data_IF_255467629322
#
_entry.id   IF_255467629322
#
_cell.length_a   1.000
_cell.length_b   1.000
_cell.length_c   1.000
_cell.angle_alpha   90.00
_cell.angle_beta   90.00
_cell.angle_gamma   90.00
#
_symmetry.space_group_name_H-M   'P 1'
#
loop_
_entity.id
_entity.type
_entity.pdbx_description
1 polymer ?
#
# COMPACT_ATOMS: atom_id res chain seq x y z
N UNK A 1 2.05 -6.81 35.13
CA UNK A 1 1.42 -7.97 34.17
C UNK A 1 0.75 -7.33 32.41
N UNK A 2 1.55 -8.03 31.59
CA UNK A 2 1.63 -7.57 30.14
C UNK A 2 0.23 -7.93 29.88
N UNK A 3 -0.82 -7.47 29.67
CA UNK A 3 -1.81 -7.51 28.88
C UNK A 3 -1.93 -7.76 27.45
N UNK A 4 -1.02 -9.22 26.71
CA UNK A 4 -0.93 -9.51 25.81
C UNK A 4 -2.40 -9.01 24.59
N UNK A 5 -2.26 -7.48 23.97
CA UNK A 5 -3.44 -7.84 23.33
C UNK A 5 -3.35 -8.09 22.41
N UNK A 6 -4.38 -9.51 21.96
CA UNK A 6 -4.40 -10.70 21.05
C UNK A 6 -4.65 -9.26 20.00
N UNK A 7 -3.96 -9.46 18.48
CA UNK A 7 -4.27 -8.61 17.69
C UNK A 7 -4.86 -9.60 16.75
N UNK A 8 -6.16 -9.04 16.02
CA UNK A 8 -7.06 -9.84 15.27
C UNK A 8 -5.96 -10.30 14.15
N UNK A 9 -5.51 -11.49 13.90
CA UNK A 9 -4.10 -12.29 13.01
C UNK A 9 -5.25 -11.89 11.34
N UNK A 10 -6.59 -11.55 11.51
CA UNK A 10 -7.53 -11.47 10.61
C UNK A 10 -6.80 -9.88 9.73
N UNK A 11 -7.08 -8.85 10.55
CA UNK A 11 -7.00 -7.51 10.47
C UNK A 11 -5.56 -7.47 9.76
N UNK A 12 -4.54 -8.63 10.67
CA UNK A 12 -3.16 -8.25 10.49
C UNK A 12 -2.81 -8.31 9.06
N UNK A 13 -3.08 -9.70 8.77
CA UNK A 13 -3.01 -10.22 7.34
C UNK A 13 -3.59 -9.49 5.95
N UNK A 14 -5.08 -8.91 6.57
CA UNK A 14 -5.66 -8.03 5.56
C UNK A 14 -4.57 -6.51 5.15
N UNK A 15 -4.01 -5.97 6.43
CA UNK A 15 -3.37 -4.66 6.16
C UNK A 15 -1.97 -5.13 5.55
N UNK A 16 -1.18 -6.34 5.71
CA UNK A 16 -0.04 -7.18 4.72
C UNK A 16 -0.65 -7.17 3.52
N UNK A 17 -1.80 -7.73 3.27
CA UNK A 17 -2.00 -8.03 1.84
C UNK A 17 -2.40 -6.79 1.38
N UNK A 18 -3.08 -5.44 2.06
CA UNK A 18 -2.88 -4.50 1.38
C UNK A 18 -1.49 -3.56 0.81
N UNK A 19 -0.28 -3.84 1.69
CA UNK A 19 0.56 -3.24 1.56
C UNK A 19 1.15 -4.19 0.00
N UNK A 20 0.78 -5.15 0.04
CA UNK A 20 1.86 -6.18 -0.97
C UNK A 20 0.62 -5.87 -1.84
N UNK A 21 -0.72 -5.62 -2.07
CA UNK A 21 -1.10 -5.23 -3.72
C UNK A 21 -0.88 -3.83 -4.05
N UNK A 22 -0.75 -3.19 -3.34
CA UNK A 22 -0.44 -1.94 -3.74
C UNK A 22 1.34 -1.26 -4.28
N UNK A 23 1.65 -2.58 -3.06
CA UNK A 23 3.48 -2.24 -3.76
C UNK A 23 3.56 -3.02 -5.28
N UNK A 24 2.86 -3.89 -5.70
CA UNK A 24 2.71 -4.74 -6.88
C UNK A 24 2.12 -3.67 -8.09
N UNK A 25 0.57 -3.11 -7.57
CA UNK A 25 0.06 -2.11 -8.55
C UNK A 25 1.10 -1.24 -8.87
N UNK A 26 2.00 -0.22 -7.82
CA UNK A 26 3.08 0.32 -8.15
C UNK A 26 4.32 0.61 -9.30
N UNK A 27 4.63 -1.22 -8.76
CA UNK A 27 6.02 -1.42 -9.40
C UNK A 27 5.35 -1.56 -10.92
N UNK A 28 3.86 -2.57 -11.03
CA UNK A 28 3.53 -2.81 -12.57
C UNK A 28 3.41 -1.77 -13.28
N UNK A 29 2.47 -0.59 -12.77
CA UNK A 29 2.49 0.72 -13.37
C UNK A 29 3.79 1.33 -13.48
N UNK A 30 4.51 1.53 -13.01
CA UNK A 30 5.90 1.57 -13.19
C UNK A 30 6.78 1.10 -14.36
N UNK A 31 6.73 -0.14 -14.33
CA UNK A 31 7.17 -1.12 -15.22
C UNK A 31 6.86 -0.63 -16.71
N UNK A 32 5.02 -0.83 -16.62
CA UNK A 32 4.87 -0.54 -18.00
C UNK A 32 5.02 0.87 -18.45
N UNK A 33 5.09 1.75 -17.89
CA UNK A 33 5.54 2.60 -18.58
C UNK A 33 6.88 3.12 -19.10
N UNK A 34 7.38 2.67 -18.73
CA UNK A 34 9.19 2.44 -18.81
C UNK A 34 9.06 1.88 -20.16
N UNK A 35 7.92 0.83 -20.45
CA UNK A 35 8.09 -0.26 -21.65
C UNK A 35 7.50 0.68 -22.82
N UNK A 36 6.95 1.39 -22.44
CA UNK A 36 6.33 1.75 -23.74
C UNK A 36 7.64 3.67 -24.49
N UNK A 37 7.11 3.67 -25.96
CA UNK A 37 8.05 3.99 -26.44
C UNK A 37 7.95 5.70 -26.07
N UNK A 38 8.84 6.40 -26.44
CA UNK A 38 8.77 7.43 -25.74
C UNK A 38 8.46 8.58 -27.33
N UNK A 39 7.12 8.88 -27.95
CA UNK A 39 7.08 9.29 -29.08
C UNK A 39 6.21 10.98 -29.05
N UNK A 40 6.84 11.16 -27.76
CA UNK A 40 6.85 12.29 -27.57
C UNK A 40 5.39 13.39 -27.48
N UNK A 41 4.23 12.53 -27.40
CA UNK A 41 3.27 12.90 -27.12
C UNK A 41 2.55 12.19 -25.80
N UNK A 42 2.31 12.89 -24.82
CA UNK A 42 1.04 12.20 -23.39
C UNK A 42 0.47 11.78 -23.75
N UNK A 43 -0.62 11.77 -24.78
CA UNK A 43 -1.66 11.19 -24.65
C UNK A 43 -1.38 10.42 -25.68
N UNK A 44 -0.55 9.47 -26.51
CA UNK A 44 -0.58 8.36 -27.46
C UNK A 44 -0.06 7.52 -26.21
N UNK A 45 1.28 7.84 -25.08
CA UNK A 45 1.51 7.21 -24.34
C UNK A 45 0.47 7.08 -23.28
N UNK A 46 -0.46 7.63 -22.78
CA UNK A 46 -1.98 6.98 -22.01
C UNK A 46 -2.74 5.86 -22.90
N UNK A 47 -2.52 6.29 -23.98
CA UNK A 47 -3.95 5.20 -24.96
C UNK A 47 -3.13 4.03 -25.33
N UNK A 48 -1.69 3.95 -25.36
CA UNK A 48 -0.81 2.65 -25.63
C UNK A 48 -1.00 1.84 -24.29
N UNK A 49 -0.68 2.72 -22.75
CA UNK A 49 -1.21 1.99 -21.38
C UNK A 49 -2.35 1.32 -21.27
N UNK A 50 -3.22 2.16 -21.79
CA UNK A 50 -4.50 1.42 -21.66
C UNK A 50 -4.76 0.23 -21.88
N UNK A 51 -4.25 -0.27 -23.77
CA UNK A 51 -4.86 -1.32 -24.09
C UNK A 51 -3.72 -2.41 -24.06
N UNK A 52 -2.64 -1.73 -23.02
CA UNK A 52 -1.40 -3.02 -22.89
C UNK A 52 -2.12 -4.42 -21.39
N UNK A 53 -1.68 -5.57 -22.04
CA UNK A 53 -2.15 -5.88 -20.65
C UNK A 53 -2.30 -6.02 -19.46
N UNK A 54 -0.64 -5.08 -19.31
CA UNK A 54 -0.27 -4.67 -17.70
C UNK A 54 -1.06 -3.85 -17.20
N UNK A 55 -1.97 -2.77 -17.86
CA UNK A 55 -2.98 -1.82 -17.31
C UNK A 55 -4.32 -3.01 -16.78
N UNK A 56 -4.52 -3.99 -17.74
CA UNK A 56 -5.75 -4.71 -17.16
C UNK A 56 -5.31 -5.90 -15.93
N UNK A 57 -4.10 -6.14 -15.64
CA UNK A 57 -3.65 -6.40 -14.40
C UNK A 57 -3.99 -5.86 -13.12
N UNK A 58 -3.61 -4.38 -12.84
CA UNK A 58 -3.14 -3.45 -12.31
C UNK A 58 -4.80 -2.95 -12.27
N UNK A 59 -5.85 -3.31 -12.91
CA UNK A 59 -7.09 -2.64 -12.70
C UNK A 59 -7.47 -4.05 -11.89
N UNK A 60 -7.53 -5.27 -12.27
CA UNK A 60 -7.84 -6.04 -11.59
C UNK A 60 -7.27 -6.51 -10.17
N UNK A 61 -5.77 -5.99 -10.05
CA UNK A 61 -5.19 -5.82 -8.91
C UNK A 61 -5.94 -4.90 -7.79
N UNK A 62 -6.79 -3.71 -8.22
CA UNK A 62 -7.18 -2.48 -6.84
C UNK A 62 -8.06 -2.94 -7.42
N UNK A 63 -9.31 -3.84 -7.85
CA UNK A 63 -9.87 -4.30 -7.65
C UNK A 63 -10.12 -5.27 -6.26
N UNK A 64 -9.76 -6.14 -6.64
CA UNK A 64 -9.33 -7.25 -5.49
C UNK A 64 -8.67 -5.95 -4.24
N UNK A 65 -7.84 -5.09 -4.39
CA UNK A 65 -7.45 -4.39 -3.71
C UNK A 65 -8.41 -3.49 -2.46
N UNK A 66 -9.45 -2.89 -3.47
CA UNK A 66 -10.70 -2.62 -2.89
C UNK A 66 -11.46 -3.34 -2.04
N UNK A 67 -11.93 -4.39 -2.25
CA UNK A 67 -12.56 -5.85 -1.37
C UNK A 67 -11.85 -6.10 -0.23
N UNK A 68 -10.70 -6.09 -0.57
CA UNK A 68 -9.84 -6.43 0.73
C UNK A 68 -9.73 -5.07 1.87
N UNK A 69 -9.45 -4.26 1.21
CA UNK A 69 -9.19 -2.50 1.85
C UNK A 69 -10.92 -2.63 2.80
N UNK A 70 -12.01 -2.87 1.95
CA UNK A 70 -13.40 -2.95 2.95
C UNK A 70 -13.40 -4.26 3.89
N UNK A 71 -12.95 -4.89 4.11
CA UNK A 71 -12.37 -5.99 4.96
C UNK A 71 -11.80 -5.31 5.92
N UNK A 72 -10.78 -4.78 6.00
CA UNK A 72 -10.33 -3.77 6.86
C UNK A 72 -10.83 -2.79 7.36
N UNK A 73 -11.43 -2.01 6.74
CA UNK A 73 -12.20 -1.10 7.45
C UNK A 73 -13.25 -1.72 8.32
N UNK A 74 -13.89 -3.16 8.10
CA UNK A 74 -14.70 -3.10 8.78
C UNK A 74 -14.01 -4.07 10.33
N UNK A 75 -13.10 -4.15 10.30
CA UNK A 75 -11.99 -4.70 11.70
C UNK A 75 -11.32 -3.35 12.27
N UNK A 76 -11.47 -2.31 11.34
CA UNK A 76 -10.51 -1.29 11.85
C UNK A 76 -10.34 0.12 11.58
N UNK A 77 -10.41 1.49 12.61
CA UNK A 77 -10.84 2.89 11.83
C UNK A 77 -9.58 2.93 11.06
N UNK A 78 -10.32 3.78 10.14
CA UNK A 78 -9.63 4.53 9.21
C UNK A 78 -8.32 4.93 9.35
N UNK A 79 -8.41 6.05 10.78
CA UNK A 79 -6.70 6.42 10.91
C UNK A 79 -6.05 5.67 11.71
N UNK A 80 -6.29 4.33 11.96
CA UNK A 80 -5.45 3.49 12.03
C UNK A 80 -4.63 2.85 11.18
N UNK A 81 -5.58 2.35 10.48
CA UNK A 81 -5.44 1.36 9.02
C UNK A 81 -4.40 2.38 8.01
N UNK A 82 -4.87 3.76 7.98
CA UNK A 82 -4.44 4.02 6.49
C UNK A 82 -2.29 4.89 6.77
N UNK A 83 -2.34 4.90 8.19
CA UNK A 83 -0.80 5.14 9.05
C UNK A 83 -0.03 3.74 8.39
N UNK A 84 -1.26 2.20 8.60
CA UNK A 84 -0.31 1.27 8.42
C UNK A 84 0.00 0.88 6.82
N UNK A 85 -1.07 1.15 6.05
CA UNK A 85 -0.79 1.29 5.07
C UNK A 85 0.15 1.80 4.27
N UNK A 86 1.00 3.01 5.21
CA UNK A 86 1.77 3.83 4.17
C UNK A 86 3.16 3.04 4.18
N UNK A 87 3.30 1.88 4.90
CA UNK A 87 4.45 0.84 4.44
C UNK A 87 4.75 0.67 3.55
N UNK A 88 3.63 0.98 2.53
CA UNK A 88 4.00 0.20 1.23
C UNK A 88 4.68 1.50 0.25
N UNK A 89 5.22 2.62 0.72
CA UNK A 89 5.98 3.56 0.53
C UNK A 89 7.40 2.67 0.68
N UNK A 90 7.79 2.22 1.81
CA UNK A 90 9.01 1.67 2.09
C UNK A 90 9.04 -0.02 1.30
N UNK A 91 8.11 -0.68 1.04
CA UNK A 91 8.45 -1.98 0.21
C UNK A 91 8.93 -1.30 -0.95
N UNK A 92 7.48 -0.33 -1.47
CA UNK A 92 7.96 0.64 -2.94
C UNK A 92 9.43 0.79 -3.61
N UNK A 93 10.07 1.51 -2.49
CA UNK A 93 11.29 2.01 -2.26
C UNK A 93 11.92 0.86 -2.08
N UNK A 94 12.00 -0.21 -1.72
CA UNK A 94 13.23 -0.98 -1.64
C UNK A 94 12.87 -2.04 -2.81
N UNK A 95 11.97 -2.28 -3.27
CA UNK A 95 11.64 -3.36 -4.58
C UNK A 95 12.16 -2.16 -5.26
N UNK A 96 12.26 -0.89 -5.37
CA UNK A 96 12.47 -0.07 -6.80
C UNK A 96 13.97 -0.25 -6.81
N UNK A 97 14.33 -0.11 -5.86
CA UNK A 97 15.89 -0.22 -5.40
C UNK A 97 16.50 -1.56 -5.90
N UNK A 98 15.92 -2.37 -5.60
CA UNK A 98 16.35 -4.06 -5.97
C UNK A 98 15.85 -4.43 -6.96
N UNK A 99 14.60 -3.96 -7.73
CA UNK A 99 14.49 -4.77 -8.91
C UNK A 99 14.89 -4.00 -10.12
N UNK A 100 14.62 -2.44 -10.16
CA UNK A 100 14.90 -1.78 -10.99
C UNK A 100 16.03 -1.07 -10.86
N UNK A 101 16.90 -1.22 -9.96
CA UNK A 101 17.84 -0.98 -9.45
C UNK A 101 18.48 0.63 -9.79
N UNK A 102 17.31 1.91 -9.35
CA UNK A 102 17.41 2.75 -9.04
C UNK A 102 18.40 3.73 -8.28
N UNK A 103 19.00 4.26 -8.65
CA UNK A 103 19.96 5.32 -7.76
C UNK A 103 18.59 5.87 -6.17
N UNK A 104 19.04 5.49 -5.15
CA UNK A 104 18.67 5.91 -4.10
C UNK A 104 19.48 7.39 -3.61
N UNK A 105 18.37 8.31 -3.51
CA UNK A 105 18.75 9.53 -2.80
C UNK A 105 19.18 9.43 -0.94
N UNK A 106 20.27 10.19 -0.05
CA UNK A 106 20.11 10.14 1.15
C UNK A 106 18.93 10.69 1.91
N UNK A 107 18.53 11.79 1.14
CA UNK A 107 16.90 12.90 1.67
C UNK A 107 15.80 11.55 1.31
N UNK A 108 15.63 10.48 1.10
CA UNK A 108 14.65 9.84 0.61
C UNK A 108 14.49 8.90 1.78
N UNK A 109 15.71 8.30 2.01
CA UNK A 109 15.96 7.22 3.14
C UNK A 109 15.59 7.85 4.58
N UNK A 110 16.31 9.01 4.46
CA UNK A 110 15.87 9.69 5.42
C UNK A 110 14.30 9.77 5.78
N UNK A 111 13.37 10.32 4.95
CA UNK A 111 12.63 10.31 4.48
C UNK A 111 11.51 8.57 4.90
N UNK A 112 12.14 8.09 4.56
CA UNK A 112 11.81 6.57 4.75
C UNK A 112 11.54 6.10 6.57
N UNK A 113 12.52 6.63 6.84
CA UNK A 113 12.99 6.18 8.53
C UNK A 113 12.01 7.12 9.17
N UNK A 114 11.68 8.24 8.74
CA UNK A 114 10.52 8.77 9.25
C UNK A 114 9.21 8.82 9.38
N UNK A 115 8.93 7.73 8.10
CA UNK A 115 7.39 7.63 8.00
C UNK A 115 7.67 6.13 8.47
N UNK A 116 8.16 5.52 8.80
CA UNK A 116 8.34 4.33 9.67
C UNK A 116 8.06 4.71 11.73
N UNK A 117 9.36 5.32 11.39
CA UNK A 117 8.54 6.35 12.70
C UNK A 117 7.53 7.04 13.49
N UNK A 118 6.96 7.44 12.74
CA UNK A 118 5.34 7.83 12.16
C UNK A 118 4.66 6.85 12.18
N UNK A 119 4.23 5.61 11.59
CA UNK A 119 3.71 4.43 11.90
C UNK A 119 4.04 3.61 13.09
N UNK A 120 4.94 3.89 13.68
CA UNK A 120 5.25 3.26 14.90
C UNK A 120 4.67 3.80 16.01
N UNK A 121 4.66 5.23 16.17
CA UNK A 121 4.04 6.02 17.12
C UNK A 121 2.75 5.81 17.00
N UNK A 122 1.59 5.87 15.62
CA UNK A 122 0.41 5.37 15.42
C UNK A 122 -0.01 3.74 16.32
N UNK A 123 0.61 2.95 15.78
CA UNK A 123 0.27 1.82 15.98
C UNK A 123 0.62 1.96 17.79
N UNK A 124 1.02 2.40 18.22
CA UNK A 124 0.87 2.59 20.13
C UNK A 124 -0.29 2.94 20.46
N UNK A 125 -1.42 3.48 19.76
CA UNK A 125 -2.82 3.80 19.92
C UNK A 125 -3.52 2.93 20.09
N UNK A 126 -4.99 3.29 20.50
CA UNK A 126 -6.05 2.11 21.10
C UNK A 126 -6.88 2.33 19.53
N UNK A 127 -7.10 0.92 18.71
CA UNK A 127 -7.48 0.57 17.66
C UNK A 127 -8.84 -0.50 17.55
N UNK A 128 -9.58 0.16 18.09
CA UNK A 128 -10.76 -0.67 18.20
C UNK A 128 -12.10 0.47 17.86
N UNK A 129 -12.79 -0.37 16.43
CA UNK A 129 -13.91 0.80 16.61
C UNK A 129 -15.02 0.38 17.78
N UNK A 130 -15.47 1.35 18.30
CA UNK A 130 -16.22 1.17 19.27
C UNK A 130 -17.90 0.30 18.92
N UNK A 131 -17.86 -1.06 18.52
CA UNK A 131 -18.97 -1.51 18.24
C UNK A 131 -19.26 -1.99 19.47
N UNK A 132 -19.85 -1.25 20.57
CA UNK A 132 -20.52 -1.45 21.71
C UNK A 132 -21.63 -0.88 21.79
N UNK A 133 -22.49 -0.90 20.49
CA UNK A 133 -24.04 -0.43 20.97
C UNK A 133 -25.20 -1.29 20.15
N UNK A 134 -25.16 -2.77 20.59
CA UNK A 134 -25.79 -3.81 20.53
C UNK A 134 -26.46 -4.86 21.48
N UNK A 135 -25.70 -4.51 22.71
CA UNK A 135 -26.57 -5.13 23.85
C UNK A 135 -26.62 -4.14 24.96
N UNK A 136 -28.02 -3.63 24.64
CA UNK A 136 -29.06 -2.84 25.73
C UNK A 136 -30.56 -3.18 25.40
#
# INVERSE_FOLDING_TARGET
MSVRKKFPTRLMAGLLLAILIDTAVQLIWKSAIVSLPNNGSPWLNVQALLRSPLAISVLLLMACQFFNWLIVLSNADLSYAQPVTSLSYVSVFCLSVLYLKEATDLIQIAGIILVLAGVWFISQTEHVTASNEGER
#
